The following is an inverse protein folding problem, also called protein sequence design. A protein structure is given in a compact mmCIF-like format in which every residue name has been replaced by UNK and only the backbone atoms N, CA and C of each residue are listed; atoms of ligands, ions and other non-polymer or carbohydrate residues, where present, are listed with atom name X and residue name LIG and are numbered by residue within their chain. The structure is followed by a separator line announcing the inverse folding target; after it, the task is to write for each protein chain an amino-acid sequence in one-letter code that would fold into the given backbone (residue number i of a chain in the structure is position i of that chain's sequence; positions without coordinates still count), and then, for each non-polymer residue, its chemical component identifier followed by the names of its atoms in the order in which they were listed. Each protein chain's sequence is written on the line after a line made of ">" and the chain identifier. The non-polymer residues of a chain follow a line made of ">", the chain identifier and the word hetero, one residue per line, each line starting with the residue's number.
data_IF_312322580494
#
_entry.id   IF_312322580494
#
_cell.length_a   1.000
_cell.length_b   1.000
_cell.length_c   1.000
_cell.angle_alpha   90.00
_cell.angle_beta   90.00
_cell.angle_gamma   90.00
#
_symmetry.space_group_name_H-M   'P 1'
#
loop_
_entity.id
_entity.type
_entity.pdbx_description
1 polymer ?
#
# COMPACT_ATOMS: atom_id res chain seq x y z
N UNK A 1 -0.20 -23.62 8.01
CA UNK A 1 0.12 -22.39 9.24
C UNK A 1 -1.92 -21.97 9.82
N UNK A 2 -1.92 -22.57 11.31
CA UNK A 2 -2.90 -22.29 12.02
C UNK A 2 -3.06 -20.81 11.67
N UNK A 3 -4.11 -20.12 11.20
CA UNK A 3 -4.11 -18.66 11.42
C UNK A 3 -5.07 -18.59 12.75
N UNK A 4 -5.00 -17.31 13.33
CA UNK A 4 -6.48 -16.72 14.28
C UNK A 4 -6.76 -16.05 13.45
N UNK A 5 -8.38 -16.08 13.35
CA UNK A 5 -9.36 -14.88 13.06
C UNK A 5 -9.99 -13.76 14.20
N UNK A 6 -10.02 -12.99 14.17
CA UNK A 6 -11.06 -12.10 14.78
C UNK A 6 -12.74 -12.79 14.28
N UNK A 7 -13.29 -13.06 15.63
CA UNK A 7 -14.79 -12.79 15.53
C UNK A 7 -15.67 -11.89 14.90
N UNK A 8 -16.48 -12.26 14.71
CA UNK A 8 -17.62 -10.26 14.27
C UNK A 8 -17.45 -9.68 15.29
N UNK A 9 -18.27 -9.98 16.93
CA UNK A 9 -17.84 -9.15 17.48
C UNK A 9 -16.09 -8.33 18.30
N UNK A 10 -15.30 -9.76 18.08
CA UNK A 10 -14.01 -8.62 17.97
C UNK A 10 -14.04 -7.84 17.03
N UNK A 11 -14.30 -7.81 15.87
CA UNK A 11 -14.03 -6.76 14.95
C UNK A 11 -14.74 -5.38 15.12
N UNK A 12 -16.32 -5.93 15.62
CA UNK A 12 -16.76 -4.84 15.66
C UNK A 12 -16.86 -4.08 17.09
N UNK A 13 -16.46 -4.71 18.24
CA UNK A 13 -15.64 -4.15 19.03
C UNK A 13 -14.13 -3.06 18.75
N UNK A 14 -13.45 -3.73 18.08
CA UNK A 14 -12.30 -2.76 17.88
C UNK A 14 -12.56 -1.68 16.70
N UNK A 15 -13.39 -1.63 15.84
CA UNK A 15 -13.96 -0.27 15.08
C UNK A 15 -14.47 0.39 16.24
N UNK A 16 -15.27 -0.21 16.88
CA UNK A 16 -15.85 1.17 18.25
C UNK A 16 -14.29 1.67 18.74
N UNK A 17 -13.37 1.05 19.37
CA UNK A 17 -12.37 1.55 20.07
C UNK A 17 -11.70 2.40 18.90
N UNK A 18 -11.26 2.36 17.79
CA UNK A 18 -10.66 3.24 16.66
C UNK A 18 -11.32 4.57 16.62
N UNK A 19 -13.10 4.15 16.68
CA UNK A 19 -13.41 5.88 16.45
C UNK A 19 -13.67 6.56 17.66
N UNK A 20 -13.35 5.90 19.14
CA UNK A 20 -13.03 6.80 20.17
C UNK A 20 -11.60 7.49 20.13
N UNK A 21 -10.99 6.91 19.29
CA UNK A 21 -9.34 7.02 19.75
C UNK A 21 -9.36 8.49 18.46
N UNK A 22 -10.16 8.37 17.81
CA UNK A 22 -10.01 9.39 16.73
C UNK A 22 -10.78 10.16 16.95
N UNK A 23 -11.99 10.33 17.94
CA UNK A 23 -12.72 11.15 18.36
C UNK A 23 -12.03 11.85 19.50
N UNK A 24 -11.35 11.10 20.77
CA UNK A 24 -10.68 11.39 21.82
C UNK A 24 -9.72 12.20 21.60
N UNK A 25 -8.39 12.03 20.29
CA UNK A 25 -7.54 12.85 19.86
C UNK A 25 -8.15 14.25 18.61
N UNK A 26 -9.34 13.71 18.04
CA UNK A 26 -9.99 15.13 17.18
C UNK A 26 -8.78 15.40 16.16
N UNK A 27 -8.83 14.72 15.30
CA UNK A 27 -7.78 14.79 14.37
C UNK A 27 -8.43 14.00 13.17
N UNK A 28 -10.15 13.94 13.22
CA UNK A 28 -10.47 13.15 11.76
C UNK A 28 -10.13 14.05 10.64
N UNK A 29 -10.22 15.04 10.47
CA UNK A 29 -10.09 15.80 9.74
C UNK A 29 -7.83 15.65 8.76
N UNK A 30 -7.83 15.71 9.67
CA UNK A 30 -6.48 15.55 9.40
C UNK A 30 -6.28 14.16 8.56
N UNK A 31 -6.70 12.99 8.95
CA UNK A 31 -6.25 11.66 9.06
C UNK A 31 -7.00 11.36 7.63
N UNK A 32 -8.29 12.30 7.26
CA UNK A 32 -9.03 12.07 5.91
C UNK A 32 -8.10 12.83 5.26
N UNK A 33 -7.60 13.90 5.27
CA UNK A 33 -6.44 14.36 4.45
C UNK A 33 -5.19 13.66 3.84
N UNK A 34 -5.08 12.86 4.80
CA UNK A 34 -3.65 12.18 4.76
C UNK A 34 -4.24 10.49 3.47
N UNK A 35 -5.75 10.23 4.26
CA UNK A 35 -6.24 9.35 3.02
C UNK A 35 -6.90 9.35 1.67
N UNK A 36 -7.07 10.66 1.96
CA UNK A 36 -7.18 11.31 0.02
C UNK A 36 -6.05 11.69 -0.30
N UNK A 37 -4.96 11.58 -0.34
CA UNK A 37 -3.21 11.64 -0.41
C UNK A 37 -2.95 10.43 -0.91
N UNK A 38 -3.19 9.55 0.29
CA UNK A 38 -2.88 8.18 -0.30
C UNK A 38 -3.92 7.53 -1.44
N UNK A 39 -4.85 7.97 -1.52
CA UNK A 39 -5.59 7.71 -3.04
C UNK A 39 -5.19 7.78 -3.86
N UNK A 40 -4.62 9.78 -4.08
CA UNK A 40 -3.89 9.91 -5.40
C UNK A 40 -3.11 9.14 -5.64
N UNK A 41 -2.06 8.66 -4.57
CA UNK A 41 -0.98 7.29 -5.13
C UNK A 41 -1.08 5.56 -5.63
N UNK A 42 -2.72 5.36 -4.86
CA UNK A 42 -3.12 4.24 -5.34
C UNK A 42 -3.41 3.46 -6.19
N UNK A 43 -3.63 4.96 -7.09
CA UNK A 43 -3.79 4.23 -8.53
C UNK A 43 -2.67 4.66 -9.25
N UNK A 44 -1.94 5.09 -9.03
CA UNK A 44 -0.35 4.61 -9.96
C UNK A 44 0.21 3.35 -8.99
N UNK A 45 0.35 3.24 -8.01
CA UNK A 45 0.55 1.68 -7.16
C UNK A 45 -0.15 0.66 -7.97
N UNK A 46 -1.23 0.80 -8.04
CA UNK A 46 -2.06 -0.23 -8.71
C UNK A 46 -1.36 -0.50 -10.25
N UNK A 47 -1.27 0.60 -10.75
CA UNK A 47 -0.48 0.54 -12.04
C UNK A 47 0.54 -0.36 -12.03
N UNK A 48 1.82 0.14 -11.19
CA UNK A 48 2.98 0.01 -10.97
C UNK A 48 2.98 -1.77 -10.90
N UNK A 49 2.29 -2.29 -9.62
CA UNK A 49 1.55 -3.64 -9.99
C UNK A 49 1.53 -4.24 -11.21
N UNK A 50 0.68 -3.51 -11.57
CA UNK A 50 0.14 -4.48 -13.21
C UNK A 50 1.70 -4.51 -14.27
N UNK A 51 2.39 -3.18 -14.26
CA UNK A 51 3.44 -3.15 -14.77
C UNK A 51 4.78 -4.08 -13.95
N UNK A 52 4.73 -4.47 -12.73
CA UNK A 52 5.72 -5.25 -12.38
C UNK A 52 5.45 -6.97 -12.69
N UNK A 53 4.22 -7.04 -13.08
CA UNK A 53 3.57 -8.44 -13.33
C UNK A 53 3.43 -8.58 -15.11
N UNK A 54 3.28 -7.82 -15.53
CA UNK A 54 2.72 -7.67 -17.05
C UNK A 54 4.07 -6.52 -17.83
N UNK A 55 4.58 -7.09 -18.92
CA UNK A 55 5.16 -5.95 -19.90
C UNK A 55 4.63 -6.25 -21.34
N UNK A 56 4.63 -5.39 -22.11
CA UNK A 56 4.66 -5.27 -23.48
C UNK A 56 5.43 -6.25 -24.37
N UNK A 57 5.19 -7.43 -25.31
CA UNK A 57 5.67 -8.32 -26.20
C UNK A 57 6.89 -7.50 -27.09
N UNK A 58 7.84 -7.82 -27.21
CA UNK A 58 9.11 -7.58 -27.77
C UNK A 58 8.65 -7.72 -29.29
N UNK A 59 8.15 -8.98 -29.45
CA UNK A 59 7.94 -9.62 -30.83
C UNK A 59 6.26 -8.77 -31.31
N UNK A 60 4.81 -8.01 -30.39
CA UNK A 60 4.50 -7.22 -30.59
C UNK A 60 4.17 -5.92 -29.79
N UNK A 61 4.81 -5.27 -29.83
CA UNK A 61 4.62 -4.58 -28.46
C UNK A 61 2.99 -3.37 -28.34
N UNK A 62 2.01 -3.83 -30.16
CA UNK A 62 0.76 -3.17 -29.75
C UNK A 62 -0.09 -4.70 -30.00
N UNK A 63 0.44 -5.56 -29.34
CA UNK A 63 -0.61 -7.13 -29.19
C UNK A 63 -1.33 -7.13 -27.26
N UNK A 64 -1.52 -7.62 -26.74
CA UNK A 64 -1.72 -8.46 -25.41
C UNK A 64 -0.35 -8.09 -24.53
N UNK A 65 -0.20 -7.47 -23.71
CA UNK A 65 0.80 -7.83 -22.70
C UNK A 65 0.92 -9.40 -22.39
N UNK A 66 2.41 -9.18 -22.25
CA UNK A 66 3.10 -10.82 -21.78
C UNK A 66 3.16 -10.75 -20.00
N UNK A 67 3.21 -11.94 -19.47
CA UNK A 67 3.97 -12.05 -18.20
C UNK A 67 5.58 -11.82 -18.29
N UNK A 68 5.90 -10.69 -17.15
CA UNK A 68 7.08 -10.15 -16.80
C UNK A 68 7.91 -11.17 -16.02
N UNK A 69 8.92 -12.02 -17.26
CA UNK A 69 9.70 -12.97 -16.71
C UNK A 69 10.93 -12.54 -15.85
N UNK A 70 10.78 -11.11 -15.87
CA UNK A 70 12.30 -10.54 -15.31
C UNK A 70 13.22 -10.57 -15.90
N UNK A 71 13.28 -10.99 -17.14
CA UNK A 71 14.50 -11.42 -17.91
C UNK A 71 14.78 -9.89 -18.73
N UNK A 72 14.05 -9.00 -19.02
CA UNK A 72 14.86 -7.63 -19.25
C UNK A 72 14.74 -6.77 -17.72
N UNK A 73 16.42 -6.40 -17.83
CA UNK A 73 16.96 -5.59 -16.54
C UNK A 73 16.42 -4.22 -16.72
N UNK A 74 16.20 -3.81 -17.96
CA UNK A 74 15.91 -2.40 -18.42
C UNK A 74 14.30 -1.87 -17.93
N UNK A 75 13.50 -2.97 -18.30
CA UNK A 75 12.23 -2.39 -17.85
C UNK A 75 11.90 -2.74 -16.53
N UNK A 76 12.67 -3.72 -15.74
CA UNK A 76 12.55 -3.67 -14.62
C UNK A 76 13.05 -2.87 -13.46
N UNK A 77 13.74 -2.03 -14.01
CA UNK A 77 14.73 -0.90 -13.28
C UNK A 77 13.97 0.36 -13.39
N UNK A 78 13.01 0.03 -14.96
CA UNK A 78 12.39 1.32 -15.11
C UNK A 78 11.13 1.75 -13.79
N UNK A 79 10.39 0.12 -13.69
CA UNK A 79 9.23 0.15 -12.80
C UNK A 79 9.69 0.41 -11.57
N UNK A 80 11.07 -0.12 -11.09
CA UNK A 80 11.35 0.01 -9.50
C UNK A 80 11.64 1.63 -9.45
N UNK A 81 12.31 2.52 -10.35
CA UNK A 81 12.68 4.16 -10.28
C UNK A 81 11.07 4.23 -10.00
N UNK A 82 10.06 4.12 -10.52
CA UNK A 82 8.99 4.87 -10.17
C UNK A 82 8.16 4.16 -9.29
N UNK A 83 8.72 3.05 -8.72
CA UNK A 83 8.29 2.59 -7.10
C UNK A 83 8.95 3.61 -6.23
N UNK A 84 10.15 3.97 -6.42
CA UNK A 84 11.15 4.65 -5.25
C UNK A 84 10.08 6.34 -5.96
N UNK A 85 9.83 6.70 -6.69
CA UNK A 85 9.11 7.92 -6.75
C UNK A 85 7.69 7.59 -6.17
N UNK A 86 6.84 6.92 -6.10
CA UNK A 86 5.53 6.09 -5.24
C UNK A 86 6.43 6.39 -3.71
N UNK A 87 7.00 5.92 -3.05
CA UNK A 87 7.70 5.82 -1.95
C UNK A 87 8.43 7.46 -1.45
N UNK A 88 8.86 8.54 -2.04
CA UNK A 88 9.61 9.55 -1.91
C UNK A 88 7.90 10.13 -1.75
N UNK A 89 6.68 10.03 -2.49
CA UNK A 89 5.17 10.63 -2.10
C UNK A 89 4.36 10.62 -0.76
N UNK A 90 5.15 9.00 -0.64
CA UNK A 90 4.00 8.14 0.67
C UNK A 90 4.68 8.13 1.77
N UNK A 91 6.34 9.04 1.99
CA UNK A 91 6.52 9.24 3.31
C UNK A 91 5.77 10.05 4.34
N UNK A 92 5.81 10.92 3.24
CA UNK A 92 5.40 12.67 3.82
C UNK A 92 3.87 12.19 4.91
N UNK A 93 3.46 11.26 3.98
CA UNK A 93 1.30 10.74 4.42
C UNK A 93 1.70 9.66 5.60
N UNK A 94 3.02 8.87 5.57
CA UNK A 94 3.33 7.94 7.08
C UNK A 94 3.80 9.16 7.66
N UNK A 95 4.92 9.85 8.12
CA UNK A 95 5.10 10.34 8.76
C UNK A 95 3.65 11.27 9.42
N UNK A 96 3.37 11.91 8.65
CA UNK A 96 1.99 12.69 9.10
C UNK A 96 0.83 11.77 10.04
N UNK A 97 0.63 10.80 9.76
CA UNK A 97 -0.33 9.53 10.28
C UNK A 97 0.17 9.09 11.44
N UNK A 98 1.47 8.81 11.74
CA UNK A 98 2.71 8.31 13.07
C UNK A 98 2.90 9.95 14.00
N UNK A 99 2.60 10.66 13.67
CA UNK A 99 2.50 12.24 14.19
C UNK A 99 1.64 12.24 15.23
N UNK A 100 -0.06 12.16 14.32
CA UNK A 100 -1.63 11.94 15.15
C UNK A 100 -1.60 10.67 15.93
N UNK A 101 -0.89 9.25 15.32
CA UNK A 101 -1.59 8.38 16.19
C UNK A 101 -0.73 6.79 15.99
N UNK A 102 -0.14 6.72 16.94
CA UNK A 102 1.33 5.70 17.07
C UNK A 102 0.79 4.70 16.75
N UNK A 103 -0.39 3.92 16.33
CA UNK A 103 -0.23 2.80 15.48
C UNK A 103 -0.36 2.58 14.10
N UNK A 104 0.16 4.17 13.52
CA UNK A 104 1.00 4.28 11.72
C UNK A 104 2.44 4.56 12.29
N UNK A 105 3.14 4.50 13.34
CA UNK A 105 4.06 4.56 13.41
C UNK A 105 4.97 2.85 13.08
N UNK A 106 5.83 3.67 12.14
CA UNK A 106 6.47 1.98 11.22
C UNK A 106 6.47 1.90 10.03
N UNK A 107 5.08 2.45 9.43
CA UNK A 107 5.17 2.18 7.93
C UNK A 107 6.04 2.88 6.95
N UNK A 108 6.57 4.15 7.15
CA UNK A 108 7.45 4.04 6.43
C UNK A 108 8.78 3.78 6.64
N UNK A 109 9.34 3.36 7.51
CA UNK A 109 10.41 2.56 7.93
C UNK A 109 10.07 1.13 7.30
N UNK A 110 8.86 0.50 7.34
CA UNK A 110 8.64 -0.46 6.32
C UNK A 110 8.40 -0.65 5.27
N UNK A 111 7.81 0.44 4.93
CA UNK A 111 8.33 1.13 3.01
C UNK A 111 9.91 1.02 2.55
N UNK A 112 10.57 1.47 3.32
CA UNK A 112 11.89 2.00 3.13
C UNK A 112 12.49 1.16 2.95
N UNK A 113 12.49 0.12 3.88
CA UNK A 113 12.55 -1.37 4.31
C UNK A 113 12.46 -2.05 2.67
N UNK A 114 11.46 -2.61 2.34
CA UNK A 114 11.10 -2.73 1.44
C UNK A 114 11.14 -2.86 -0.10
N UNK A 115 11.66 -1.20 -0.02
CA UNK A 115 12.00 -0.73 -0.86
C UNK A 115 13.76 -0.71 -1.35
N UNK A 116 14.66 -0.78 -0.18
CA UNK A 116 15.38 -1.38 -0.13
C UNK A 116 16.37 -2.71 -0.30
N UNK A 117 15.24 -3.66 -0.64
CA UNK A 117 15.46 -5.00 -0.51
C UNK A 117 14.96 -4.95 -1.99
N UNK A 118 13.97 -4.23 -2.94
CA UNK A 118 14.03 -4.26 -4.15
C UNK A 118 15.00 -3.45 -4.83
N UNK A 119 15.81 -2.44 -4.73
CA UNK A 119 16.35 -2.21 -4.96
C UNK A 119 17.86 -2.63 -5.02
N UNK A 120 17.95 -3.71 -3.91
CA UNK A 120 19.32 -4.87 -3.29
C UNK A 120 19.15 -5.76 -4.72
N UNK A 121 18.03 -5.65 -5.24
CA UNK A 121 17.92 -7.00 -5.96
C UNK A 121 16.98 -8.24 -5.56
N UNK A 122 16.57 -8.31 -4.83
CA UNK A 122 15.35 -9.00 -3.95
C UNK A 122 14.04 -8.47 -4.42
N UNK A 123 13.86 -9.00 -5.85
CA UNK A 123 12.47 -8.61 -6.40
C UNK A 123 11.04 -9.29 -5.89
N UNK A 124 11.25 -10.47 -5.09
CA UNK A 124 10.32 -10.68 -3.97
C UNK A 124 9.70 -9.69 -3.55
N UNK A 125 10.13 -8.55 -2.78
CA UNK A 125 9.68 -7.59 -1.68
C UNK A 125 8.70 -6.54 -2.43
N UNK A 126 8.86 -6.53 -3.87
CA UNK A 126 7.99 -5.93 -4.66
C UNK A 126 6.38 -6.28 -4.54
N UNK A 127 6.07 -7.85 -4.64
CA UNK A 127 4.19 -7.48 -4.49
C UNK A 127 4.47 -8.96 -4.25
N UNK A 128 5.39 -10.11 -3.75
CA UNK A 128 4.99 -11.20 -3.39
C UNK A 128 4.29 -11.18 -1.82
N UNK A 129 3.23 -12.27 -1.73
CA UNK A 129 2.57 -12.15 -0.54
C UNK A 129 2.91 -12.52 0.52
N UNK A 130 2.23 -12.59 2.15
CA UNK A 130 2.99 -13.53 2.70
C UNK A 130 4.29 -13.34 3.62
N UNK A 131 5.07 -12.31 2.56
CA UNK A 131 6.13 -11.36 3.18
C UNK A 131 5.90 -9.82 3.47
N UNK A 132 6.59 -8.91 4.33
CA UNK A 132 6.52 -7.43 4.23
C UNK A 132 6.81 -7.04 3.12
N UNK A 133 6.37 -7.60 1.66
CA UNK A 133 6.76 -6.90 0.36
C UNK A 133 6.02 -5.49 0.15
N UNK A 134 6.68 -4.70 -0.56
CA UNK A 134 6.11 -3.33 -0.64
C UNK A 134 4.71 -2.92 -0.88
N UNK A 135 3.98 -4.11 -1.78
CA UNK A 135 2.82 -4.24 -1.70
C UNK A 135 2.13 -4.48 -0.67
N UNK A 136 2.37 -5.48 0.17
CA UNK A 136 1.73 -6.02 1.50
C UNK A 136 1.74 -4.79 2.80
N UNK A 137 3.09 -4.33 2.96
CA UNK A 137 2.83 -2.79 3.69
C UNK A 137 1.78 -1.71 3.38
N UNK A 138 1.29 -1.40 1.39
CA UNK A 138 0.47 -0.91 1.07
C UNK A 138 -0.38 -1.19 1.37
N UNK A 139 -0.90 -2.55 1.32
CA UNK A 139 -2.33 -3.23 1.93
C UNK A 139 -2.63 -2.61 2.59
N UNK A 140 -1.91 -3.22 3.73
CA UNK A 140 -1.78 -2.62 5.42
C UNK A 140 -2.21 -1.52 5.65
N UNK A 141 -1.58 -0.55 5.32
CA UNK A 141 -1.74 0.80 5.46
C UNK A 141 -2.91 1.36 4.98
N UNK A 142 -3.46 0.50 3.98
CA UNK A 142 -4.70 1.29 3.20
C UNK A 142 -5.92 0.77 4.40
N UNK A 143 -5.80 -0.65 4.57
CA UNK A 143 -6.55 -1.05 5.62
C UNK A 143 -7.11 -0.25 7.09
N UNK A 144 -5.93 -0.27 7.22
CA UNK A 144 -5.63 0.76 8.48
C UNK A 144 -6.29 2.25 8.65
N UNK A 145 -5.86 2.81 7.91
CA UNK A 145 -6.69 4.19 6.72
C UNK A 145 -8.23 3.69 7.17
N UNK A 146 -8.99 2.86 6.34
CA UNK A 146 -10.27 2.62 6.23
C UNK A 146 -10.85 2.06 7.36
N UNK A 147 -10.28 1.06 8.42
CA UNK A 147 -10.50 0.82 9.59
C UNK A 147 -11.09 2.01 10.53
N UNK A 148 -9.88 2.95 10.58
CA UNK A 148 -9.63 3.93 11.72
C UNK A 148 -10.85 4.71 11.12
N UNK A 149 -10.75 5.38 9.93
CA UNK A 149 -12.09 6.28 9.25
C UNK A 149 -13.49 5.28 9.32
N UNK A 150 -13.63 4.15 9.68
CA UNK A 150 -14.95 3.69 9.42
C UNK A 150 -15.51 3.83 8.01
N UNK A 151 -14.49 3.16 7.24
CA UNK A 151 -14.84 3.51 5.75
C UNK A 151 -14.72 1.76 5.56
N UNK A 152 -16.13 1.23 4.65
CA UNK A 152 -16.47 -0.19 4.45
C UNK A 152 -15.77 0.02 2.66
N UNK A 153 -14.74 -1.10 2.96
CA UNK A 153 -13.80 -1.06 1.40
C UNK A 153 -15.13 -1.41 0.22
N UNK A 154 -16.18 -1.67 0.15
CA UNK A 154 -17.23 -2.25 -0.58
C UNK A 154 -17.75 -0.13 -1.46
N UNK A 155 -17.71 0.51 -0.37
CA UNK A 155 -18.12 1.42 -0.88
C UNK A 155 -16.66 2.80 -1.12
N UNK A 156 -15.53 2.54 -0.93
CA UNK A 156 -14.47 3.01 -1.45
C UNK A 156 -14.59 2.36 -3.13
N UNK A 157 -14.42 1.54 -3.67
CA UNK A 157 -14.71 0.56 -4.62
C UNK A 157 -15.72 1.07 -5.29
N UNK A 158 -17.03 1.82 -4.71
CA UNK A 158 -18.34 2.36 -5.77
C UNK A 158 -17.91 4.04 -6.43
N UNK A 159 -16.84 4.95 -5.35
CA UNK A 159 -16.37 6.12 -5.25
C UNK A 159 -14.93 6.55 -6.17
N UNK A 160 -14.39 5.48 -6.77
CA UNK A 160 -13.07 5.47 -7.16
C UNK A 160 -13.82 5.40 -8.91
#
# INVERSE_FOLDING_TARGET
>A
MSGWMLTSDGRAHGEVLLAEELAGLGCRAEVEGAYSRFLEGNQGFLGLCTDWQLRPDPGDPSGEPVMNDHADPAYDEAVIGRLAETDSAIQPVCAALAALLERFGGYGERFATALARVTGGDLDWFTKPMIESYHTVWFELHENLLATLGIQRSKEHASG
#
